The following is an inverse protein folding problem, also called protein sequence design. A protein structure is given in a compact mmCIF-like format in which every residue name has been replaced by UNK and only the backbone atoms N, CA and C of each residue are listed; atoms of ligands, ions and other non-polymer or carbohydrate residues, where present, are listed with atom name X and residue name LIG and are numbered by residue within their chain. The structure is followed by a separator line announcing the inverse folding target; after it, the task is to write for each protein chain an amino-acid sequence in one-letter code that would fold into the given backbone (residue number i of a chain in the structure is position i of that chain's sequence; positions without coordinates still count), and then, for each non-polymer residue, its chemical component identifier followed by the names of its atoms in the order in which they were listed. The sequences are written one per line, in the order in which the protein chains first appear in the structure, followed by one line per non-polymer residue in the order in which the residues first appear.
data_IF_045852620222
#
_entry.id   IF_045852620222
#
_cell.length_a   1.000
_cell.length_b   1.000
_cell.length_c   1.000
_cell.angle_alpha   90.00
_cell.angle_beta   90.00
_cell.angle_gamma   90.00
#
_symmetry.space_group_name_H-M   'P 1'
#
loop_
_entity.id
_entity.type
_entity.pdbx_description
1 polymer ?
#
# COMPACT_ATOMS: atom_id res chain seq x y z
N UNK A 1 -53.71 17.01 57.10
CA UNK A 1 -52.57 16.99 56.61
C UNK A 1 -52.38 15.38 56.51
N UNK A 2 -51.83 15.06 57.75
CA UNK A 2 -51.48 13.50 58.31
C UNK A 2 -52.68 12.51 58.28
N UNK A 3 -54.00 13.04 58.45
CA UNK A 3 -54.38 11.78 57.78
C UNK A 3 -55.36 11.51 56.94
N UNK A 4 -55.17 12.91 55.59
CA UNK A 4 -55.28 12.29 54.47
C UNK A 4 -54.06 11.24 53.98
N UNK A 5 -53.20 11.69 54.29
CA UNK A 5 -51.69 10.81 53.94
C UNK A 5 -52.36 9.29 54.63
N UNK A 6 -52.52 9.09 55.48
CA UNK A 6 -53.07 8.00 56.23
C UNK A 6 -53.71 7.29 55.42
N UNK A 7 -54.95 7.85 54.82
CA UNK A 7 -55.72 6.89 53.67
C UNK A 7 -55.27 6.91 51.86
N UNK A 8 -54.11 7.30 51.96
CA UNK A 8 -53.27 7.45 50.60
C UNK A 8 -53.47 9.01 49.66
N UNK A 9 -54.52 9.93 50.30
CA UNK A 9 -54.58 11.06 49.77
C UNK A 9 -53.70 12.16 50.03
N UNK A 10 -53.91 13.02 49.23
CA UNK A 10 -52.56 14.00 49.05
C UNK A 10 -52.48 15.59 48.69
N UNK A 11 -52.81 16.24 49.20
CA UNK A 11 -52.90 17.93 48.11
C UNK A 11 -51.38 18.31 47.91
N UNK A 12 -52.00 18.79 46.70
CA UNK A 12 -50.49 19.77 45.80
C UNK A 12 -50.45 21.08 45.81
N UNK A 13 -49.80 21.60 45.28
CA UNK A 13 -49.18 23.08 45.50
C UNK A 13 -50.41 24.18 45.36
N UNK A 14 -51.53 23.72 44.62
CA UNK A 14 -52.66 24.45 44.34
C UNK A 14 -53.88 23.52 44.92
N UNK A 15 -53.70 23.22 46.01
CA UNK A 15 -54.86 23.01 46.78
C UNK A 15 -56.02 22.28 46.34
N UNK A 16 -55.58 21.20 45.30
CA UNK A 16 -56.17 19.88 44.30
C UNK A 16 -55.86 18.59 45.52
N UNK A 17 -57.20 18.09 45.44
CA UNK A 17 -57.00 16.37 46.30
C UNK A 17 -56.09 15.70 45.26
N UNK A 18 -55.32 14.85 45.50
CA UNK A 18 -54.63 13.66 44.93
C UNK A 18 -54.54 12.29 45.22
N UNK A 19 -54.58 11.58 44.36
CA UNK A 19 -54.10 10.20 44.33
C UNK A 19 -52.98 9.55 44.88
N UNK A 20 -51.77 10.19 44.37
CA UNK A 20 -50.97 10.01 44.43
C UNK A 20 -49.85 11.22 44.90
N UNK A 21 -48.79 11.34 45.97
CA UNK A 21 -47.95 12.29 46.36
C UNK A 21 -47.61 12.88 45.01
N UNK A 22 -47.53 14.01 44.45
CA UNK A 22 -47.05 15.22 43.96
C UNK A 22 -45.52 15.08 43.52
N UNK A 23 -44.62 14.98 44.53
CA UNK A 23 -43.23 14.58 44.60
C UNK A 23 -42.75 14.26 43.45
N UNK A 24 -43.97 12.48 44.39
CA UNK A 24 -43.50 10.72 43.51
C UNK A 24 -44.01 11.21 41.73
N UNK A 25 -45.19 11.04 41.94
CA UNK A 25 -45.28 11.81 40.65
C UNK A 25 -44.94 12.46 39.67
N UNK A 26 -44.37 14.00 39.65
CA UNK A 26 -42.92 14.65 39.29
C UNK A 26 -41.69 13.66 39.06
N UNK A 27 -41.09 13.20 39.79
CA UNK A 27 -39.79 12.38 40.43
C UNK A 27 -40.31 11.36 38.81
N UNK A 28 -41.25 10.33 38.91
CA UNK A 28 -41.59 9.64 38.11
C UNK A 28 -41.28 10.02 36.45
N UNK A 29 -42.15 11.27 36.43
CA UNK A 29 -42.60 11.76 34.95
C UNK A 29 -40.73 12.33 34.61
N UNK A 30 -40.11 12.90 35.40
CA UNK A 30 -38.79 13.54 35.21
C UNK A 30 -37.52 12.07 34.52
N UNK A 31 -37.81 10.97 35.44
CA UNK A 31 -37.31 9.99 35.18
C UNK A 31 -37.39 9.13 33.87
N UNK A 32 -38.90 9.24 33.46
CA UNK A 32 -39.08 8.39 32.31
C UNK A 32 -38.76 9.47 30.98
N UNK A 33 -38.82 10.95 31.09
CA UNK A 33 -38.43 11.84 30.26
C UNK A 33 -36.35 11.62 29.80
N UNK A 34 -36.06 10.97 31.15
CA UNK A 34 -34.96 11.12 30.62
C UNK A 34 -34.38 9.48 30.53
N UNK A 35 -34.87 8.90 30.74
CA UNK A 35 -35.00 7.38 30.07
C UNK A 35 -35.18 7.66 28.40
N UNK A 36 -36.36 8.10 28.09
CA UNK A 36 -36.56 8.36 26.38
C UNK A 36 -35.25 9.52 25.62
N UNK A 37 -34.56 10.37 26.70
CA UNK A 37 -33.48 10.84 25.77
C UNK A 37 -32.12 10.10 25.71
N UNK A 38 -32.21 8.94 27.31
CA UNK A 38 -31.09 7.56 27.32
C UNK A 38 -31.14 7.29 26.06
N UNK A 39 -32.31 6.77 26.46
CA UNK A 39 -32.34 5.41 25.15
C UNK A 39 -32.62 6.46 23.77
N UNK A 40 -32.64 7.39 22.96
CA UNK A 40 -32.33 8.07 22.24
C UNK A 40 -31.00 7.98 21.81
N UNK A 41 -30.05 8.99 22.41
CA UNK A 41 -28.53 8.85 22.69
C UNK A 41 -28.38 7.44 22.37
N UNK A 42 -28.43 6.53 23.41
CA UNK A 42 -27.97 4.96 22.71
C UNK A 42 -28.31 4.48 21.64
N UNK A 43 -29.38 4.56 21.12
CA UNK A 43 -29.78 4.17 19.51
C UNK A 43 -28.11 5.21 18.63
N UNK A 44 -28.54 6.57 18.77
CA UNK A 44 -27.84 7.36 17.82
C UNK A 44 -26.13 6.77 17.95
N UNK A 45 -25.67 6.28 19.49
CA UNK A 45 -24.20 5.84 19.73
C UNK A 45 -23.72 4.43 18.99
N UNK A 46 -25.00 4.10 18.89
CA UNK A 46 -25.07 2.32 18.08
C UNK A 46 -24.89 2.73 16.64
N UNK A 47 -25.66 3.87 15.87
CA UNK A 47 -25.73 3.64 14.67
C UNK A 47 -23.96 4.10 14.31
N UNK A 48 -23.55 5.51 15.01
CA UNK A 48 -22.25 6.13 15.03
C UNK A 48 -21.01 4.65 15.10
N UNK A 49 -21.19 4.16 15.67
CA UNK A 49 -20.55 2.74 16.26
C UNK A 49 -20.28 1.78 14.67
N UNK A 50 -21.79 1.46 14.67
CA UNK A 50 -21.65 0.84 13.34
C UNK A 50 -21.02 1.47 11.93
N UNK A 51 -21.46 2.84 11.56
CA UNK A 51 -20.79 3.57 11.03
C UNK A 51 -19.45 3.21 10.66
N UNK A 52 -18.77 3.83 12.14
CA UNK A 52 -17.34 3.79 12.50
C UNK A 52 -16.83 2.74 11.60
N UNK A 53 -17.51 1.15 12.56
CA UNK A 53 -16.54 -0.05 12.05
C UNK A 53 -16.60 -0.34 10.51
N UNK A 54 -18.11 -0.21 9.66
CA UNK A 54 -17.77 -0.13 8.11
C UNK A 54 -16.97 1.18 7.69
N UNK A 55 -16.75 2.09 8.34
CA UNK A 55 -15.21 2.94 7.66
C UNK A 55 -13.92 2.49 7.63
N UNK A 56 -14.08 2.04 9.04
CA UNK A 56 -12.65 1.22 9.68
C UNK A 56 -12.46 -0.02 8.49
N UNK A 57 -13.16 -0.58 8.35
CA UNK A 57 -13.33 -2.41 7.78
C UNK A 57 -12.93 -1.66 6.05
N UNK A 58 -13.99 -0.90 5.90
CA UNK A 58 -13.29 -0.19 4.31
C UNK A 58 -12.04 -0.18 4.20
N UNK A 59 -11.62 0.85 5.05
CA UNK A 59 -10.31 1.22 5.25
C UNK A 59 -9.29 0.31 5.04
N UNK A 60 -9.46 -0.61 6.29
CA UNK A 60 -8.40 -1.58 6.18
C UNK A 60 -8.25 -2.77 4.98
N UNK A 61 -9.41 -2.61 4.31
CA UNK A 61 -9.29 -3.38 2.84
C UNK A 61 -8.47 -2.21 1.68
N UNK A 62 -8.62 -1.15 1.66
CA UNK A 62 -7.92 -0.15 0.97
C UNK A 62 -6.66 -0.21 1.27
N UNK A 63 -5.90 -0.42 2.41
CA UNK A 63 -4.56 -0.25 3.02
C UNK A 63 -3.91 -1.51 2.60
N UNK A 64 -4.50 -2.85 2.54
CA UNK A 64 -3.90 -3.82 2.09
C UNK A 64 -4.00 -4.44 0.59
N UNK A 65 -5.18 -3.39 0.07
CA UNK A 65 -4.72 -3.14 -1.46
C UNK A 65 -3.14 -2.27 -1.76
N UNK A 66 -3.10 -1.45 -1.11
CA UNK A 66 -2.25 -0.64 -1.71
C UNK A 66 -1.14 -1.06 -1.63
N UNK A 67 -1.46 -1.69 -0.39
CA UNK A 67 0.24 -2.78 -0.13
C UNK A 67 0.31 -3.99 -1.02
N UNK A 68 -0.27 -4.70 -1.42
CA UNK A 68 -0.29 -5.77 -2.49
C UNK A 68 0.40 -4.91 -3.48
N UNK A 69 -0.54 -4.00 -4.34
CA UNK A 69 0.14 -3.48 -5.29
C UNK A 69 1.78 -2.32 -5.13
N UNK A 70 2.07 -2.17 -3.90
CA UNK A 70 3.35 -1.49 -4.01
C UNK A 70 4.44 -2.40 -3.49
N UNK A 71 4.12 -3.87 -3.24
CA UNK A 71 5.15 -5.16 -3.10
C UNK A 71 4.67 -5.47 -4.71
N UNK A 72 4.09 -5.71 -5.45
CA UNK A 72 4.14 -6.18 -7.04
C UNK A 72 4.87 -5.19 -7.87
N UNK A 73 4.29 -3.66 -8.04
CA UNK A 73 5.62 -3.13 -8.16
C UNK A 73 6.89 -3.20 -8.41
N UNK A 74 7.38 -3.13 -6.69
CA UNK A 74 8.37 -3.05 -6.83
C UNK A 74 9.20 -4.59 -6.46
N UNK A 75 8.53 -6.12 -7.07
CA UNK A 75 8.99 -7.10 -7.47
C UNK A 75 8.93 -6.88 -8.84
N UNK A 76 8.22 -6.36 -9.77
CA UNK A 76 8.57 -6.17 -10.90
C UNK A 76 9.96 -5.11 -11.46
N UNK A 77 9.90 -4.39 -10.63
CA UNK A 77 11.31 -3.20 -10.82
C UNK A 77 12.31 -4.03 -10.32
N UNK A 78 12.41 -4.74 -9.63
CA UNK A 78 13.97 -6.04 -8.98
C UNK A 78 14.06 -6.81 -10.12
N UNK A 79 12.81 -7.57 -10.79
CA UNK A 79 12.84 -8.42 -11.73
C UNK A 79 13.66 -7.75 -13.03
N UNK A 80 12.68 -6.28 -13.64
CA UNK A 80 13.48 -5.49 -14.68
C UNK A 80 14.79 -5.41 -14.26
N UNK A 81 15.49 -5.09 -13.12
CA UNK A 81 16.59 -4.74 -12.83
C UNK A 81 17.92 -5.52 -13.39
N UNK A 82 17.30 -6.97 -12.32
CA UNK A 82 17.79 -8.30 -12.86
C UNK A 82 17.74 -8.31 -13.59
N UNK A 83 17.35 -8.34 -15.00
CA UNK A 83 17.34 -8.79 -16.39
C UNK A 83 17.93 -7.94 -17.04
N UNK A 84 18.06 -6.75 -17.00
CA UNK A 84 19.01 -5.55 -17.22
C UNK A 84 20.54 -6.08 -16.94
N UNK A 85 20.46 -6.51 -15.68
CA UNK A 85 21.99 -6.35 -15.52
C UNK A 85 22.62 -7.67 -16.07
N UNK A 86 21.76 -8.81 -16.04
CA UNK A 86 21.84 -10.11 -17.04
C UNK A 86 22.56 -9.32 -18.43
N UNK A 87 21.68 -9.09 -18.83
CA UNK A 87 21.73 -8.66 -20.40
C UNK A 87 22.75 -7.46 -20.61
N UNK A 88 23.38 -6.99 -19.86
CA UNK A 88 24.67 -6.24 -19.90
C UNK A 88 25.77 -7.19 -19.48
N UNK A 89 25.92 -8.19 -18.72
CA UNK A 89 26.91 -8.95 -18.66
C UNK A 89 27.11 -9.87 -19.72
N UNK A 90 26.33 -10.46 -20.89
CA UNK A 90 26.04 -10.79 -21.87
C UNK A 90 26.82 -10.04 -23.05
N UNK A 91 26.32 -9.03 -23.10
CA UNK A 91 26.80 -7.82 -24.10
C UNK A 91 28.26 -7.65 -23.58
N UNK A 92 28.82 -7.55 -22.74
CA UNK A 92 29.86 -7.54 -22.22
C UNK A 92 31.01 -8.40 -22.85
N UNK A 93 30.60 -10.12 -22.63
CA UNK A 93 31.35 -10.88 -22.59
C UNK A 93 30.77 -11.49 -24.47
N UNK A 94 30.18 -10.81 -24.75
CA UNK A 94 30.30 -10.26 -26.96
C UNK A 94 30.95 -9.93 -26.62
N UNK A 95 31.09 -8.16 -26.62
CA UNK A 95 32.12 -7.45 -26.95
C UNK A 95 33.23 -7.96 -26.44
N UNK A 96 33.71 -8.46 -25.33
CA UNK A 96 35.37 -9.27 -25.01
C UNK A 96 35.72 -10.26 -26.06
N UNK A 97 34.52 -11.18 -26.77
CA UNK A 97 34.96 -12.49 -27.83
C UNK A 97 35.24 -11.63 -29.10
N UNK A 98 34.27 -10.48 -29.30
CA UNK A 98 34.61 -10.06 -30.42
C UNK A 98 36.12 -9.04 -30.60
N UNK A 99 36.24 -8.39 -29.72
CA UNK A 99 37.41 -7.66 -29.81
C UNK A 99 38.73 -8.82 -29.55
N UNK A 100 39.10 -10.03 -28.73
CA UNK A 100 39.93 -10.91 -29.16
C UNK A 100 40.08 -11.33 -30.07
N UNK A 101 38.99 -11.82 -30.88
CA UNK A 101 38.87 -12.28 -32.26
C UNK A 101 39.62 -11.35 -32.91
N UNK A 102 38.90 -9.86 -33.26
CA UNK A 102 39.92 -8.89 -34.27
C UNK A 102 41.06 -8.51 -33.97
N UNK A 103 41.51 -8.56 -32.73
CA UNK A 103 43.19 -8.51 -32.06
C UNK A 103 43.81 -10.05 -33.38
N UNK A 104 43.28 -10.99 -32.76
CA UNK A 104 43.64 -12.09 -33.90
C UNK A 104 43.80 -11.99 -34.95
N UNK A 105 42.85 -11.40 -36.01
CA UNK A 105 42.60 -11.00 -37.30
C UNK A 105 43.38 -10.37 -37.21
N UNK A 106 43.68 -9.02 -36.43
CA UNK A 106 44.93 -8.16 -37.13
C UNK A 106 46.35 -8.37 -37.55
N UNK A 107 46.73 -9.44 -35.90
CA UNK A 107 48.01 -10.38 -35.81
C UNK A 107 48.59 -10.99 -36.93
N UNK A 108 47.26 -11.72 -37.57
CA UNK A 108 46.95 -12.70 -38.72
C UNK A 108 47.55 -11.87 -40.07
N UNK A 109 47.17 -10.78 -40.03
CA UNK A 109 46.72 -9.86 -41.70
C UNK A 109 48.25 -8.88 -41.76
N UNK A 110 48.82 -8.72 -40.19
CA UNK A 110 49.94 -8.14 -40.29
C UNK A 110 51.43 -9.24 -40.38
N UNK A 111 50.84 -10.24 -39.85
CA UNK A 111 51.62 -11.58 -40.60
C UNK A 111 52.15 -11.96 -41.93
N UNK A 112 50.71 -11.85 -42.57
CA UNK A 112 50.80 -11.94 -43.84
C UNK A 112 51.05 -11.18 -45.09
N UNK A 113 51.18 -9.85 -44.04
CA UNK A 113 51.79 -8.32 -45.16
C UNK A 113 53.03 -8.83 -45.00
N UNK A 114 53.93 -8.84 -44.16
CA UNK A 114 55.42 -9.60 -44.03
C UNK A 114 55.63 -10.48 -44.54
N UNK A 115 55.00 -11.48 -44.83
CA UNK A 115 55.13 -12.64 -45.91
C UNK A 115 55.15 -11.90 -47.08
N UNK A 116 54.16 -11.37 -47.73
CA UNK A 116 53.66 -11.10 -48.90
C UNK A 116 54.97 -9.77 -49.04
N UNK A 117 55.72 -8.91 -48.41
CA UNK A 117 56.81 -7.83 -48.73
C UNK A 117 57.64 -9.07 -49.19
N UNK A 118 58.30 -9.67 -48.37
CA UNK A 118 59.17 -10.80 -48.72
C UNK A 118 59.47 -11.43 -50.10
N UNK A 119 57.78 -11.99 -50.24
CA UNK A 119 58.37 -12.17 -50.90
C UNK A 119 58.20 -11.64 -52.49
N UNK A 120 57.58 -10.53 -52.42
CA UNK A 120 57.70 -9.60 -53.21
C UNK A 120 59.67 -9.03 -54.01
N UNK A 121 60.06 -9.16 -52.74
CA UNK A 121 61.64 -8.77 -52.62
C UNK A 121 62.26 -9.44 -53.31
N UNK A 122 61.92 -10.78 -52.92
CA UNK A 122 62.38 -12.48 -53.47
C UNK A 122 62.31 -12.24 -55.11
N UNK A 123 60.98 -12.00 -55.48
CA UNK A 123 60.70 -11.91 -57.11
C UNK A 123 61.60 -10.89 -57.66
N UNK A 124 61.63 -9.41 -57.00
CA UNK A 124 62.20 -8.50 -57.71
C UNK A 124 63.53 -9.10 -57.64
N UNK A 125 64.49 -9.42 -56.65
CA UNK A 125 65.69 -10.02 -56.50
C UNK A 125 66.07 -10.63 -57.64
N UNK A 126 65.18 -11.75 -58.02
CA UNK A 126 65.17 -12.40 -58.75
C UNK A 126 65.28 -11.70 -60.82
N UNK A 127 64.30 -10.54 -60.97
CA UNK A 127 64.16 -10.13 -62.24
C UNK A 127 65.26 -9.30 -62.63
N UNK A 128 65.55 -8.90 -61.51
CA UNK A 128 67.01 -7.97 -61.54
C UNK A 128 68.55 -8.54 -61.65
N UNK A 129 68.53 -10.25 -61.78
CA UNK A 129 69.41 -11.27 -61.76
C UNK A 129 69.28 -11.56 -62.62
N UNK A 130 68.69 -11.40 -63.49
CA UNK A 130 68.64 -11.74 -65.10
C UNK A 130 68.71 -11.33 -66.22
#
# INVERSE_FOLDING_TARGET
MEELQKVGLFIDDIYRLRVEDPSIANEKSELRQECLEYSKNLQLFKKLAADFYKISETFAKDVDKEKLRAIGTQNQLKTISKQRQGEQQVYQSQIYEQTVELERLKSEHQYLQRIETEQLEIINNFLVNQ
#
